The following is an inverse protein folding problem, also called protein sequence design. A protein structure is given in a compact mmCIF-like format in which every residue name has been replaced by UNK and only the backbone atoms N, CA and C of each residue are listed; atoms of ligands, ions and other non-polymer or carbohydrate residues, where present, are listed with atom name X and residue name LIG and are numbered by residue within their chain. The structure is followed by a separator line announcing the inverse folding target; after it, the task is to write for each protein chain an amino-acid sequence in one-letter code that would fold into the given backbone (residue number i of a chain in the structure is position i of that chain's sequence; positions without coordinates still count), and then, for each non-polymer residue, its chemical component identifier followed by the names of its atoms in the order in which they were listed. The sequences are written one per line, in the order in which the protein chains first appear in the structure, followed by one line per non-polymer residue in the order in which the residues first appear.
data_IF_965934209859
#
_entry.id   IF_965934209859
#
_cell.length_a   1.000
_cell.length_b   1.000
_cell.length_c   1.000
_cell.angle_alpha   90.00
_cell.angle_beta   90.00
_cell.angle_gamma   90.00
#
_symmetry.space_group_name_H-M   'P 1'
#
loop_
_entity.id
_entity.type
_entity.pdbx_description
1 polymer ?
#
# COMPACT_ATOMS: atom_id res chain seq x y z
N UNK A 1 -18.69 -0.66 10.98
CA UNK A 1 -19.48 -0.48 10.07
C UNK A 1 -19.46 -0.46 8.48
N UNK A 2 -20.55 -0.48 8.00
CA UNK A 2 -20.10 -1.14 6.25
C UNK A 2 -19.62 0.26 5.46
N UNK A 3 -19.41 -0.14 4.42
CA UNK A 3 -18.94 0.70 3.46
C UNK A 3 -19.91 1.50 2.71
N UNK A 4 -21.13 0.68 3.05
CA UNK A 4 -22.34 1.40 2.26
C UNK A 4 -22.83 2.49 3.84
N UNK A 5 -22.56 2.54 4.70
CA UNK A 5 -22.98 3.35 5.84
C UNK A 5 -21.92 4.61 5.73
N UNK A 6 -21.02 4.80 5.02
CA UNK A 6 -20.47 6.21 4.93
C UNK A 6 -20.84 6.52 4.28
N UNK A 7 -21.22 8.55 4.52
CA UNK A 7 -21.72 9.09 3.69
C UNK A 7 -20.58 10.19 3.01
N UNK A 8 -19.60 10.46 3.94
CA UNK A 8 -18.67 11.18 3.57
C UNK A 8 -17.18 11.48 4.13
N UNK A 9 -15.95 10.69 3.80
CA UNK A 9 -14.75 11.62 4.53
C UNK A 9 -14.16 12.67 4.13
N UNK A 10 -13.86 13.42 4.96
CA UNK A 10 -13.15 14.35 4.78
C UNK A 10 -11.70 13.94 5.22
N UNK A 11 -10.90 15.02 4.73
CA UNK A 11 -9.59 14.98 4.98
C UNK A 11 -8.83 16.47 4.81
N UNK A 12 -8.72 16.62 6.42
CA UNK A 12 -8.05 18.48 6.29
C UNK A 12 -6.68 17.98 6.47
N UNK A 13 -5.45 18.41 5.49
CA UNK A 13 -4.27 18.47 5.19
C UNK A 13 -3.34 19.87 4.46
N UNK A 14 -2.44 19.90 5.01
CA UNK A 14 -1.57 20.81 4.32
C UNK A 14 -1.34 21.05 3.18
N UNK A 15 -1.15 22.02 2.49
CA UNK A 15 -0.53 21.87 0.87
C UNK A 15 0.24 21.27 0.42
N UNK A 16 1.52 20.93 1.03
CA UNK A 16 1.92 20.16 0.86
C UNK A 16 1.68 18.18 0.51
N UNK A 17 1.46 17.85 1.33
CA UNK A 17 0.62 16.59 1.48
C UNK A 17 -0.79 16.53 0.38
N UNK A 18 -1.67 17.51 0.08
CA UNK A 18 -2.24 17.85 -1.19
C UNK A 18 -1.34 17.42 -2.88
N UNK A 19 -0.37 18.04 -2.60
CA UNK A 19 0.22 18.02 -3.84
C UNK A 19 1.10 16.43 -3.92
N UNK A 20 1.46 15.94 -3.07
CA UNK A 20 2.41 15.08 -3.25
C UNK A 20 1.18 13.72 -3.35
N UNK A 21 0.04 13.71 -2.58
CA UNK A 21 -0.72 12.29 -1.92
C UNK A 21 -2.34 12.81 -2.94
N UNK A 22 -2.37 13.89 -3.30
CA UNK A 22 -4.19 14.51 -3.50
C UNK A 22 -4.70 14.11 -5.16
N UNK A 23 -4.04 13.20 -5.73
CA UNK A 23 -4.32 12.37 -6.76
C UNK A 23 -4.99 11.56 -7.18
N UNK A 24 -6.16 11.35 -7.76
CA UNK A 24 -7.17 10.49 -8.17
C UNK A 24 -7.07 9.63 -9.44
N UNK A 25 -5.61 10.00 -9.95
CA UNK A 25 -5.42 9.35 -11.28
C UNK A 25 -4.86 7.55 -10.21
N UNK A 26 -5.55 6.81 -11.36
CA UNK A 26 -5.20 5.36 -10.42
C UNK A 26 -4.72 4.46 -12.14
N UNK A 27 -4.34 4.87 -12.86
CA UNK A 27 -4.31 4.11 -13.70
C UNK A 27 -3.18 3.07 -13.88
N UNK A 28 -2.15 4.09 -13.60
CA UNK A 28 -0.72 3.76 -12.92
C UNK A 28 -0.89 3.04 -11.52
N UNK A 29 0.27 1.50 -11.21
CA UNK A 29 0.52 1.63 -9.83
C UNK A 29 0.88 3.20 -8.86
N UNK A 30 1.79 3.49 -9.61
CA UNK A 30 2.68 4.13 -9.24
C UNK A 30 1.97 5.18 -8.59
N UNK A 31 1.02 6.24 -9.40
CA UNK A 31 -0.23 7.19 -8.95
C UNK A 31 -1.37 6.66 -8.18
N UNK A 32 -1.66 5.49 -8.32
CA UNK A 32 -2.35 5.08 -7.41
C UNK A 32 -1.78 5.05 -5.92
N UNK A 33 -0.43 4.77 -5.01
CA UNK A 33 0.41 4.68 -4.55
C UNK A 33 0.58 5.92 -3.80
N UNK A 34 0.42 6.88 -4.75
CA UNK A 34 0.68 8.32 -4.27
C UNK A 34 -0.81 9.23 -4.21
N UNK A 35 -2.32 7.98 -4.23
CA UNK A 35 -3.63 8.94 -3.95
C UNK A 35 -3.88 8.08 -2.57
N UNK A 36 -4.12 9.53 -1.49
CA UNK A 36 -4.63 9.39 -0.30
C UNK A 36 -6.27 9.17 -0.23
N UNK A 37 -6.87 9.60 -1.46
CA UNK A 37 -8.23 9.14 -1.67
C UNK A 37 -8.44 8.00 -1.95
N UNK A 38 -7.45 6.88 -2.19
CA UNK A 38 -6.91 5.66 -2.75
C UNK A 38 -6.83 4.99 -1.49
N UNK A 39 -5.84 5.41 -1.43
CA UNK A 39 -5.58 4.65 0.46
C UNK A 39 -6.65 4.29 1.18
N UNK A 40 -7.39 5.53 1.34
CA UNK A 40 -8.43 5.28 2.14
C UNK A 40 -9.95 4.61 2.09
N UNK A 41 -10.00 4.47 0.58
CA UNK A 41 -10.80 3.67 0.09
C UNK A 41 -10.57 1.90 -0.31
N UNK A 42 -9.11 1.91 -0.34
CA UNK A 42 -8.52 0.65 0.34
C UNK A 42 -8.47 0.46 1.31
N UNK A 43 -8.50 0.54 2.63
CA UNK A 43 -8.30 0.50 3.92
C UNK A 43 -10.12 0.28 4.66
N UNK A 44 -10.89 1.21 3.86
CA UNK A 44 -12.43 0.84 4.17
C UNK A 44 -13.00 -0.49 3.15
N UNK A 45 -12.77 -0.66 2.14
CA UNK A 45 -13.31 -1.80 1.27
C UNK A 45 -12.77 -2.80 1.74
N UNK A 46 -11.14 -2.93 2.30
CA UNK A 46 -10.36 -4.25 2.45
C UNK A 46 -9.92 -4.19 3.26
N UNK A 47 -9.54 -3.45 4.31
CA UNK A 47 -9.35 -3.46 5.62
C UNK A 47 -7.58 -3.21 5.91
N UNK A 48 -6.91 -3.08 4.46
CA UNK A 48 -5.73 -3.38 4.14
C UNK A 48 -5.38 -1.87 3.09
N UNK A 49 -4.28 -0.82 3.24
CA UNK A 49 -3.62 -0.43 2.11
C UNK A 49 -2.45 -0.99 1.87
N UNK A 50 -2.18 -2.33 1.30
CA UNK A 50 -1.15 -3.19 0.85
C UNK A 50 -1.06 -3.17 -0.68
N UNK A 51 0.54 -3.77 -1.61
CA UNK A 51 -0.12 -3.60 -3.17
C UNK A 51 -1.06 -4.75 -3.14
N UNK A 52 -1.57 -5.85 -2.71
CA UNK A 52 -2.79 -6.58 -3.01
C UNK A 52 -3.83 -6.04 -3.00
N UNK A 53 -4.28 -4.80 -1.92
CA UNK A 53 -5.28 -3.55 -2.44
C UNK A 53 -5.28 -2.85 -3.77
N UNK A 54 -4.03 -3.04 -3.64
CA UNK A 54 -3.93 -1.84 -5.56
C UNK A 54 -3.31 -2.73 -6.62
N UNK A 55 -4.10 -4.21 -6.77
CA UNK A 55 -4.15 -4.97 -7.74
C UNK A 55 -5.46 -4.15 -8.86
N UNK A 56 -5.00 -4.77 -10.31
CA UNK A 56 -5.94 -3.60 -11.11
C UNK A 56 -7.42 -3.48 -10.84
N UNK A 57 -7.66 -5.10 -10.57
CA UNK A 57 -9.02 -5.92 -10.04
C UNK A 57 -9.84 -5.28 -8.84
N UNK A 58 -9.26 -4.43 -7.97
CA UNK A 58 -9.66 -3.93 -7.13
C UNK A 58 -9.40 -2.60 -7.45
N UNK A 59 -8.32 -1.67 -7.18
CA UNK A 59 -8.57 -0.49 -7.82
C UNK A 59 -9.02 0.21 -8.68
N UNK A 60 -9.27 -0.58 -9.77
CA UNK A 60 -10.37 0.13 -10.57
C UNK A 60 -11.53 -0.65 -10.89
N UNK A 61 -12.46 -1.47 -9.73
CA UNK A 61 -13.27 -1.85 -9.48
C UNK A 61 -14.34 -0.55 -9.31
N UNK A 62 -16.10 -0.73 -9.55
CA UNK A 62 -16.53 0.19 -9.66
C UNK A 62 -17.28 0.34 -8.01
N UNK A 63 -17.04 -0.51 -7.05
CA UNK A 63 -16.83 -0.13 -5.77
C UNK A 63 -16.17 0.97 -5.37
N UNK A 64 -14.41 0.17 -5.34
CA UNK A 64 -13.79 1.54 -5.20
C UNK A 64 -13.81 3.06 -6.19
N UNK A 65 -14.26 2.95 -6.85
CA UNK A 65 -14.39 4.44 -7.57
C UNK A 65 -15.89 5.19 -6.68
N UNK A 66 -16.81 4.23 -6.63
CA UNK A 66 -18.00 4.74 -5.91
C UNK A 66 -17.60 5.37 -4.41
N UNK A 67 -17.13 4.20 -3.94
CA UNK A 67 -16.31 5.28 -2.28
C UNK A 67 -15.58 6.21 -2.39
N UNK A 68 -14.62 6.28 -3.36
CA UNK A 68 -13.23 7.55 -3.21
C UNK A 68 -13.90 8.80 -3.44
N UNK A 69 -15.37 8.51 -4.53
CA UNK A 69 -15.99 9.84 -4.69
C UNK A 69 -16.53 10.45 -3.70
N UNK A 70 -16.62 9.95 -2.50
CA UNK A 70 -17.04 10.49 -0.98
C UNK A 70 -15.95 10.96 -0.53
N UNK A 71 -14.89 10.64 -1.04
CA UNK A 71 -13.69 11.79 -0.25
C UNK A 71 -13.58 12.73 -0.91
N UNK A 72 -13.29 13.67 0.39
CA UNK A 72 -12.93 14.92 -0.16
C UNK A 72 -11.34 15.93 0.40
N UNK A 73 -10.71 16.06 -0.08
CA UNK A 73 -9.64 16.55 0.57
C UNK A 73 -9.51 18.27 0.88
N UNK A 74 -9.48 18.65 1.92
CA UNK A 74 -9.68 20.46 2.27
C UNK A 74 -8.16 20.38 2.88
N UNK A 75 -7.64 21.96 2.42
CA UNK A 75 -6.56 22.51 2.73
C UNK A 75 -6.87 23.12 4.15
N UNK A 76 -6.14 22.65 5.43
CA UNK A 76 -6.01 23.45 6.66
C UNK A 76 -5.07 24.04 6.66
N UNK A 77 -4.98 25.51 6.62
CA UNK A 77 -4.31 26.29 6.89
C UNK A 77 -3.53 26.32 8.15
N UNK A 78 -4.04 25.93 8.97
CA UNK A 78 -3.58 25.71 10.39
C UNK A 78 -2.62 24.60 10.74
N UNK A 79 -2.34 23.54 10.12
CA UNK A 79 -1.40 22.60 9.66
C UNK A 79 -0.34 23.45 9.06
N UNK A 80 0.81 22.94 10.16
CA UNK A 80 2.05 22.94 9.31
C UNK A 80 2.51 22.08 8.45
N UNK A 81 3.66 22.09 7.64
CA UNK A 81 4.53 21.24 7.22
C UNK A 81 4.14 19.49 7.54
N UNK A 82 5.12 19.89 8.52
CA UNK A 82 5.31 18.21 9.24
C UNK A 82 3.91 18.01 10.24
N UNK A 83 3.37 18.47 10.11
CA UNK A 83 2.00 17.98 10.61
C UNK A 83 0.98 16.61 9.88
N UNK A 84 0.75 15.77 10.66
CA UNK A 84 0.15 14.87 10.37
C UNK A 84 -1.62 15.24 9.57
N UNK A 85 -2.44 14.45 9.23
CA UNK A 85 -4.05 15.12 8.65
C UNK A 85 -4.76 14.23 9.63
N UNK A 86 -5.65 15.29 9.76
CA UNK A 86 -7.02 14.59 10.61
C UNK A 86 -8.34 13.98 9.82
N UNK A 87 -8.88 12.96 9.84
CA UNK A 87 -9.77 12.10 8.99
C UNK A 87 -11.21 12.21 9.66
N UNK A 88 -12.04 13.37 9.29
CA UNK A 88 -13.25 13.06 10.15
C UNK A 88 -14.24 12.44 8.65
N UNK A 89 -14.99 11.30 9.61
CA UNK A 89 -15.49 10.62 8.64
C UNK A 89 -17.00 11.13 9.54
N UNK A 90 -18.30 11.06 7.93
CA UNK A 90 -19.57 11.27 8.58
C UNK A 90 -20.38 10.30 8.09
N UNK A 91 -21.52 9.45 8.75
CA UNK A 91 -22.04 8.51 8.35
C UNK A 91 -23.21 8.71 7.77
N UNK A 92 -23.76 7.72 7.08
CA UNK A 92 -25.12 8.04 5.85
C UNK A 92 -26.68 8.05 7.16
N UNK A 93 -26.11 8.21 8.62
CA UNK A 93 -27.03 8.34 9.94
C UNK A 93 -26.64 9.55 10.70
N UNK A 94 -26.18 10.51 10.05
CA UNK A 94 -25.25 11.83 10.38
C UNK A 94 -24.02 12.22 11.81
N UNK A 95 -23.75 10.76 11.74
CA UNK A 95 -23.10 10.33 12.88
C UNK A 95 -21.54 10.91 12.55
N UNK A 96 -20.56 11.76 13.33
CA UNK A 96 -19.18 12.35 13.17
C UNK A 96 -18.63 11.23 13.77
N UNK A 97 -17.36 10.94 13.54
CA UNK A 97 -16.30 9.85 13.71
C UNK A 97 -15.13 11.06 13.02
N UNK A 98 -13.66 11.55 14.18
CA UNK A 98 -12.54 11.93 13.95
C UNK A 98 -11.83 10.91 14.69
N UNK A 99 -10.39 10.65 13.83
CA UNK A 99 -9.45 9.90 14.21
C UNK A 99 -8.40 11.00 14.03
N UNK A 100 -7.07 11.37 14.78
CA UNK A 100 -5.89 11.58 14.17
C UNK A 100 -4.74 10.90 15.17
N UNK A 101 -3.90 10.76 13.57
CA UNK A 101 -2.51 9.61 14.34
C UNK A 101 -1.58 10.30 14.42
N UNK A 102 -0.92 11.22 15.41
CA UNK A 102 -0.15 12.04 15.32
C UNK A 102 1.56 11.46 15.13
N UNK A 103 1.93 10.28 15.22
CA UNK A 103 3.29 9.81 14.79
C UNK A 103 2.90 8.12 13.87
N UNK A 104 2.99 8.17 12.61
CA UNK A 104 2.54 7.32 11.51
C UNK A 104 3.67 5.99 12.59
N UNK A 105 3.31 5.00 11.86
CA UNK A 105 3.41 3.68 12.01
C UNK A 105 4.63 3.48 11.20
N UNK A 106 5.92 3.06 11.96
CA UNK A 106 7.33 2.93 11.00
C UNK A 106 7.85 4.05 11.24
N UNK A 107 7.50 5.50 11.60
CA UNK A 107 8.07 6.85 12.56
C UNK A 107 9.20 6.15 13.46
N UNK A 108 10.67 6.61 13.42
CA UNK A 108 11.61 6.49 14.56
C UNK A 108 10.72 6.43 15.86
N UNK A 109 9.68 7.35 16.12
CA UNK A 109 9.28 7.32 17.24
C UNK A 109 7.71 6.70 17.71
N UNK A 110 7.34 5.56 16.57
CA UNK A 110 6.52 4.72 16.42
C UNK A 110 7.15 3.32 15.24
N UNK A 111 8.06 3.06 15.62
CA UNK A 111 8.52 1.44 15.16
C UNK A 111 7.77 0.91 14.93
N UNK A 112 7.58 -0.32 13.09
CA UNK A 112 6.89 -0.98 12.86
C UNK A 112 7.56 -2.21 14.44
N UNK A 113 6.54 -3.32 14.88
CA UNK A 113 7.30 -4.64 15.13
C UNK A 113 7.48 -5.25 14.30
N UNK A 114 8.75 -5.98 14.68
CA UNK A 114 9.23 -7.00 13.59
C UNK A 114 8.06 -7.66 13.29
N UNK A 115 7.17 -8.62 13.98
CA UNK A 115 6.40 -9.26 13.22
C UNK A 115 5.54 -8.48 12.21
N UNK A 116 5.34 -7.01 12.32
CA UNK A 116 4.46 -6.07 10.86
C UNK A 116 5.78 -6.21 9.77
N UNK A 117 7.04 -6.12 10.17
CA UNK A 117 8.14 -5.49 9.01
C UNK A 117 8.06 -7.46 8.88
N UNK A 118 8.24 -8.38 9.10
CA UNK A 118 8.29 -9.43 8.61
C UNK A 118 7.35 -10.26 7.57
N UNK A 119 5.88 -9.35 8.01
CA UNK A 119 4.48 -10.02 7.38
C UNK A 119 4.84 -9.03 6.12
N UNK A 120 4.84 -7.50 6.27
CA UNK A 120 5.56 -7.09 5.10
C UNK A 120 5.88 -6.81 3.51
N UNK A 121 7.43 -7.79 4.73
CA UNK A 121 8.33 -8.04 3.96
C UNK A 121 7.92 -9.55 2.58
N UNK A 122 7.21 -10.32 3.56
CA UNK A 122 6.63 -11.46 2.96
C UNK A 122 5.63 -11.48 1.72
N UNK A 123 4.96 -10.24 2.28
CA UNK A 123 3.55 -9.83 1.50
C UNK A 123 4.49 -9.45 0.42
N UNK A 124 5.36 -8.52 0.18
CA UNK A 124 6.03 -8.45 -1.36
C UNK A 124 6.57 -9.15 -1.91
N UNK A 125 7.48 -10.18 -1.37
CA UNK A 125 8.38 -10.71 -1.83
C UNK A 125 7.74 -11.93 -2.49
N UNK A 126 6.57 -12.54 -2.05
CA UNK A 126 6.15 -13.77 -2.66
C UNK A 126 5.56 -13.41 -4.08
N UNK A 127 5.16 -12.07 -4.33
CA UNK A 127 4.64 -11.91 -5.73
C UNK A 127 5.43 -12.12 -6.74
N UNK A 128 7.28 -12.30 -6.17
CA UNK A 128 7.71 -12.65 -7.30
C UNK A 128 8.83 -13.84 -6.99
N UNK A 129 9.01 -14.27 -6.06
CA UNK A 129 10.05 -15.35 -5.11
C UNK A 129 8.88 -16.17 -5.05
N UNK A 130 9.65 -18.04 -5.14
CA UNK A 130 9.12 -18.62 -4.28
C UNK A 130 9.12 -18.41 -2.78
N UNK A 131 8.17 -19.39 -1.94
CA UNK A 131 7.88 -19.04 -0.97
C UNK A 131 9.54 -19.56 -0.01
N UNK A 132 10.26 -21.11 -0.70
CA UNK A 132 11.66 -21.19 0.35
C UNK A 132 12.50 -20.14 -0.24
N UNK A 133 12.30 -19.01 -1.10
CA UNK A 133 13.12 -18.16 -1.39
C UNK A 133 12.87 -17.03 -0.23
N UNK A 134 11.61 -16.92 0.00
CA UNK A 134 11.37 -15.74 0.62
C UNK A 134 12.06 -16.04 2.05
N UNK A 135 11.76 -17.19 2.48
CA UNK A 135 12.22 -17.31 3.69
C UNK A 135 13.65 -17.51 3.77
N UNK A 136 14.19 -17.78 3.06
CA UNK A 136 16.42 -18.06 2.94
C UNK A 136 16.33 -16.77 3.00
N UNK A 137 15.63 -16.00 2.03
CA UNK A 137 15.97 -14.11 1.52
C UNK A 137 15.66 -13.66 3.65
N UNK A 138 14.67 -13.86 4.03
CA UNK A 138 14.40 -13.37 5.44
C UNK A 138 15.65 -13.72 6.61
N UNK A 139 15.92 -14.87 6.56
CA UNK A 139 17.25 -15.42 7.95
C UNK A 139 17.76 -14.47 7.30
N UNK A 140 18.68 -14.85 5.80
CA UNK A 140 20.07 -13.90 5.57
C UNK A 140 20.29 -12.39 6.28
N UNK A 141 18.44 -11.61 5.65
CA UNK A 141 18.66 -10.44 5.91
C UNK A 141 18.64 -10.04 7.39
N UNK A 142 18.45 -11.13 8.14
CA UNK A 142 18.14 -11.02 9.96
C UNK A 142 19.39 -11.49 10.52
N UNK A 143 20.45 -11.77 9.86
CA UNK A 143 21.58 -11.93 10.14
C UNK A 143 22.56 -11.58 9.30
N UNK A 144 22.73 -10.59 8.82
CA UNK A 144 23.67 -10.19 7.59
C UNK A 144 24.80 -9.98 8.21
N UNK A 145 25.01 -9.55 9.57
CA UNK A 145 26.08 -9.28 10.42
C UNK A 145 27.05 -10.49 10.60
N UNK A 146 26.30 -11.79 10.03
CA UNK A 146 27.43 -12.72 10.53
C UNK A 146 27.40 -14.14 9.03
N UNK A 147 26.92 -13.05 8.42
CA UNK A 147 26.94 -13.44 6.76
C UNK A 147 28.38 -13.64 5.98
N UNK A 148 29.09 -14.43 5.41
CA UNK A 148 30.04 -14.52 5.62
C UNK A 148 30.76 -13.99 4.05
N UNK A 149 29.53 -14.26 3.45
CA UNK A 149 29.71 -13.56 1.74
C UNK A 149 28.18 -13.34 1.22
N UNK A 150 28.21 -12.08 0.80
CA UNK A 150 27.12 -11.29 0.59
C UNK A 150 25.97 -11.36 -1.00
N UNK A 151 27.07 -12.08 -1.84
CA UNK A 151 27.04 -12.97 -3.02
C UNK A 151 25.76 -13.50 -2.42
N UNK A 152 25.57 -14.79 -1.56
CA UNK A 152 24.89 -14.99 -1.32
C UNK A 152 22.68 -15.26 -1.31
N UNK A 153 23.05 -13.70 -1.00
CA UNK A 153 21.66 -12.64 -0.78
C UNK A 153 21.55 -12.31 -2.61
N UNK A 154 22.36 -11.79 -3.61
CA UNK A 154 22.47 -11.69 -4.98
C UNK A 154 21.37 -13.38 -5.81
N UNK A 155 22.38 -14.51 -5.39
CA UNK A 155 21.96 -15.39 -6.02
C UNK A 155 20.56 -15.76 -5.74
N UNK A 156 19.57 -15.28 -4.58
CA UNK A 156 18.53 -15.85 -3.79
C UNK A 156 17.60 -14.54 -4.88
N UNK A 157 18.07 -13.57 -5.12
CA UNK A 157 17.34 -12.43 -5.76
C UNK A 157 17.17 -12.45 -6.99
N UNK A 158 17.99 -14.04 -7.53
CA UNK A 158 17.77 -14.05 -9.30
C UNK A 158 16.05 -14.88 -9.50
N UNK A 159 15.85 -14.22 -10.11
CA UNK A 159 14.16 -15.26 -10.55
C UNK A 159 15.42 -16.17 -11.32
N UNK A 160 14.63 -17.68 -10.65
CA UNK A 160 14.28 -18.90 -11.50
C UNK A 160 14.53 -18.99 -12.97
N UNK A 161 15.26 -19.07 -13.83
CA UNK A 161 15.39 -18.96 -15.41
C UNK A 161 14.09 -19.67 -16.05
N UNK A 162 12.83 -19.95 -15.57
CA UNK A 162 11.76 -20.91 -16.15
C UNK A 162 10.43 -20.26 -16.58
N UNK A 163 10.51 -19.02 -16.95
CA UNK A 163 9.29 -18.78 -17.68
C UNK A 163 9.42 -18.86 -18.69
N UNK A 164 8.58 -19.93 -19.25
CA UNK A 164 7.97 -20.12 -20.89
C UNK A 164 8.86 -21.18 -21.66
N UNK A 165 8.79 -22.45 -21.27
CA UNK A 165 9.83 -23.12 -22.36
C UNK A 165 8.10 -24.11 -22.96
N UNK A 166 7.31 -23.68 -23.71
CA UNK A 166 6.16 -24.22 -24.56
C UNK A 166 5.53 -23.25 -25.63
N UNK A 167 6.00 -24.29 -26.64
CA UNK A 167 5.57 -23.83 -28.11
C UNK A 167 5.59 -22.49 -28.67
N UNK A 168 6.05 -22.90 -30.16
CA UNK A 168 6.53 -23.67 -30.77
C UNK A 168 7.60 -23.50 -31.86
N UNK A 169 8.24 -24.89 -32.49
CA UNK A 169 8.64 -24.50 -33.80
C UNK A 169 7.78 -24.87 -34.93
N UNK A 170 7.53 -24.07 -35.85
CA UNK A 170 6.71 -24.03 -37.20
C UNK A 170 7.92 -24.07 -38.06
N UNK A 171 7.99 -25.79 -38.05
CA UNK A 171 8.72 -25.93 -39.56
C UNK A 171 8.17 -25.86 -40.79
N UNK A 172 8.76 -24.70 -41.77
CA UNK A 172 8.87 -24.28 -42.75
C UNK A 172 9.25 -25.17 -43.67
N UNK A 173 8.90 -25.98 -44.35
CA UNK A 173 8.75 -26.88 -45.98
C UNK A 173 8.03 -27.76 -45.69
#
# INVERSE_FOLDING_TARGET
MATGDIARIVVGLNPFLLEMCGTRELTSLAAAQMSLPYALTARALFGFAELSSYDDSRRLSAEAAALMARIELEIDDQQERDDEPWVPLETVQDQQWQQHVAVPSGSPANPLSDAALRAKYRSLAARVLPAAQVQQLETLCLTLDSVADVRQIAALLAPRKNWGASNGEMRVS
#
